data_IF_046384110186
#
_entry.id   IF_046384110186
#
_cell.length_a   1.000
_cell.length_b   1.000
_cell.length_c   1.000
_cell.angle_alpha   90.00
_cell.angle_beta   90.00
_cell.angle_gamma   90.00
#
_symmetry.space_group_name_H-M   'P 1'
#
loop_
_entity.id
_entity.type
_entity.pdbx_description
1 polymer ?
#
# COMPACT_ATOMS: atom_id res chain seq x y z
N UNK A 1 70.49 -29.02 133.55
CA UNK A 1 71.28 -29.33 134.84
C UNK A 1 72.43 -30.12 134.77
N UNK A 2 73.63 -29.87 135.56
CA UNK A 2 75.07 -30.15 134.94
C UNK A 2 75.15 -31.74 135.65
N UNK A 3 74.64 -32.59 134.70
CA UNK A 3 74.59 -34.01 135.07
C UNK A 3 76.17 -35.30 135.44
N UNK A 4 76.70 -34.75 134.94
CA UNK A 4 78.40 -35.33 135.20
C UNK A 4 79.06 -35.01 136.39
N UNK A 5 79.63 -35.51 137.31
CA UNK A 5 80.46 -35.36 138.37
C UNK A 5 81.85 -36.09 137.53
N UNK A 6 82.51 -35.16 137.57
CA UNK A 6 84.12 -35.21 137.03
C UNK A 6 84.81 -34.73 138.18
N UNK A 7 86.35 -35.13 138.34
CA UNK A 7 87.01 -34.64 139.31
C UNK A 7 88.71 -34.06 138.55
N UNK A 8 88.77 -32.98 138.00
CA UNK A 8 90.06 -32.83 136.95
C UNK A 8 90.92 -31.96 138.11
N UNK A 9 92.33 -32.66 137.71
CA UNK A 9 93.69 -32.39 138.48
C UNK A 9 94.20 -31.03 137.40
N UNK A 10 94.46 -30.10 138.56
CA UNK A 10 95.48 -29.00 137.90
C UNK A 10 96.35 -28.31 138.94
N UNK A 11 97.70 -28.16 138.35
CA UNK A 11 98.62 -28.07 139.31
C UNK A 11 99.14 -28.65 140.23
N UNK A 12 98.47 -29.77 140.38
CA UNK A 12 98.12 -31.28 141.74
C UNK A 12 97.30 -31.15 142.31
N UNK A 13 96.34 -30.04 142.01
CA UNK A 13 95.50 -30.01 142.93
C UNK A 13 94.08 -30.77 142.02
N UNK A 14 93.10 -31.63 143.04
CA UNK A 14 91.92 -32.18 142.52
C UNK A 14 90.67 -31.40 142.91
N UNK A 15 90.22 -30.87 141.54
CA UNK A 15 88.62 -30.32 141.29
C UNK A 15 87.62 -31.10 141.02
N UNK A 16 86.55 -30.78 141.95
CA UNK A 16 85.55 -32.04 141.93
C UNK A 16 84.64 -31.02 141.26
N UNK A 17 83.92 -31.36 140.09
CA UNK A 17 82.95 -30.03 139.11
C UNK A 17 82.04 -30.85 138.60
N UNK A 18 81.30 -30.20 138.19
CA UNK A 18 79.75 -30.75 137.18
C UNK A 18 79.75 -30.38 135.95
N UNK A 19 79.47 -31.25 135.04
CA UNK A 19 79.66 -30.43 133.96
C UNK A 19 78.35 -31.63 133.10
N UNK A 20 78.03 -31.26 131.92
CA UNK A 20 76.87 -31.80 130.38
C UNK A 20 78.08 -32.42 129.46
N UNK A 21 79.60 -32.26 130.07
CA UNK A 21 80.22 -33.09 128.91
C UNK A 21 81.59 -33.34 129.73
N UNK A 22 82.27 -34.29 130.57
CA UNK A 22 83.18 -34.92 131.27
C UNK A 22 84.34 -34.52 130.28
N UNK A 23 84.14 -35.23 129.22
CA UNK A 23 85.45 -35.37 128.39
C UNK A 23 86.01 -34.36 127.76
N UNK A 24 85.17 -33.21 127.44
CA UNK A 24 85.50 -31.80 127.10
C UNK A 24 85.98 -31.23 128.13
N UNK A 25 85.86 -31.33 129.41
CA UNK A 25 86.12 -30.80 130.68
C UNK A 25 87.15 -31.04 131.21
N UNK A 26 87.82 -32.07 131.37
CA UNK A 26 88.76 -33.28 131.48
C UNK A 26 90.17 -32.45 130.25
N UNK A 27 89.90 -32.80 129.06
CA UNK A 27 90.58 -32.38 127.88
C UNK A 27 91.22 -30.90 128.18
N UNK A 28 90.54 -30.01 128.44
CA UNK A 28 90.19 -28.60 128.66
C UNK A 28 91.28 -28.28 130.12
N UNK A 29 91.13 -29.42 131.27
CA UNK A 29 91.87 -29.06 132.20
C UNK A 29 93.36 -29.17 132.08
N UNK A 30 93.98 -30.62 131.36
CA UNK A 30 94.55 -31.21 130.53
C UNK A 30 95.58 -30.41 129.98
N UNK A 31 94.98 -29.70 129.15
CA UNK A 31 96.04 -28.57 128.40
C UNK A 31 95.85 -27.28 129.08
N UNK A 32 94.94 -27.40 130.26
CA UNK A 32 95.42 -26.13 131.39
C UNK A 32 96.80 -26.31 131.73
N UNK A 33 96.62 -27.40 132.14
CA UNK A 33 98.04 -27.84 133.50
C UNK A 33 99.09 -27.97 132.31
N UNK A 34 98.82 -28.55 131.07
CA UNK A 34 99.90 -28.81 129.81
C UNK A 34 100.50 -27.19 129.81
N UNK A 35 99.72 -25.92 129.32
CA UNK A 35 99.69 -24.95 129.55
C UNK A 35 100.82 -24.09 130.48
N UNK A 36 100.41 -24.37 132.30
CA UNK A 36 101.11 -23.91 133.15
C UNK A 36 102.23 -24.78 133.39
N UNK A 37 102.56 -26.08 132.77
CA UNK A 37 103.95 -26.85 132.91
C UNK A 37 105.22 -26.53 132.27
N UNK A 38 104.33 -26.00 131.08
CA UNK A 38 105.06 -24.91 129.85
C UNK A 38 105.47 -23.45 130.43
N UNK A 39 104.78 -22.62 130.46
CA UNK A 39 104.90 -21.14 131.07
C UNK A 39 105.99 -21.39 132.29
N UNK A 40 106.09 -22.45 133.21
CA UNK A 40 106.81 -22.80 134.58
C UNK A 40 108.28 -22.68 133.50
N UNK A 41 108.24 -23.95 132.85
CA UNK A 41 109.71 -24.29 132.39
C UNK A 41 110.44 -23.63 131.54
N UNK A 42 109.80 -22.09 130.39
CA UNK A 42 109.99 -21.84 129.76
C UNK A 42 110.52 -19.94 130.13
N UNK A 43 109.39 -19.66 130.72
CA UNK A 43 109.48 -18.25 131.40
C UNK A 43 109.97 -18.23 132.28
N UNK A 44 110.36 -19.29 133.32
CA UNK A 44 110.97 -19.46 134.59
C UNK A 44 110.01 -19.19 135.44
N UNK A 45 108.59 -18.78 135.32
CA UNK A 45 107.50 -18.26 136.48
C UNK A 45 107.48 -19.07 137.45
N UNK A 46 107.01 -18.38 138.76
CA UNK A 46 106.09 -19.14 140.10
C UNK A 46 104.78 -20.02 139.22
N UNK A 47 104.57 -21.11 140.01
CA UNK A 47 103.35 -22.05 139.89
C UNK A 47 102.16 -21.16 139.68
N UNK A 48 102.25 -20.30 140.51
CA UNK A 48 100.99 -19.10 140.72
C UNK A 48 101.07 -18.27 139.97
N UNK A 49 102.41 -17.71 138.89
CA UNK A 49 102.24 -16.24 137.78
C UNK A 49 101.82 -17.51 136.54
N UNK A 50 102.49 -18.84 136.74
CA UNK A 50 101.96 -19.64 135.46
C UNK A 50 100.41 -19.97 135.38
N UNK A 51 100.15 -19.80 136.62
CA UNK A 51 98.55 -20.03 136.42
C UNK A 51 97.48 -18.92 135.81
N UNK A 52 98.26 -17.82 136.66
CA UNK A 52 97.83 -16.61 135.72
C UNK A 52 97.87 -16.33 134.33
N UNK A 53 99.02 -16.64 133.74
CA UNK A 53 99.03 -16.82 132.40
C UNK A 53 98.08 -17.46 131.72
N UNK A 54 97.91 -18.60 132.20
CA UNK A 54 97.18 -19.73 131.76
C UNK A 54 95.86 -19.25 131.62
N UNK A 55 95.57 -18.46 132.42
CA UNK A 55 94.20 -18.14 132.86
C UNK A 55 93.43 -17.01 131.58
N UNK A 56 94.74 -15.96 131.33
CA UNK A 56 94.95 -14.82 130.33
C UNK A 56 94.55 -15.39 129.45
N UNK A 57 95.12 -16.46 128.79
CA UNK A 57 94.91 -17.17 127.43
C UNK A 57 94.29 -17.74 127.56
N UNK A 58 93.42 -18.59 128.37
CA UNK A 58 92.01 -19.10 128.09
C UNK A 58 90.96 -17.93 127.69
N UNK A 59 91.10 -17.16 128.69
CA UNK A 59 90.12 -16.07 128.28
C UNK A 59 90.04 -15.28 127.02
N UNK A 60 91.62 -15.14 126.50
CA UNK A 60 91.75 -14.67 124.92
C UNK A 60 91.22 -15.98 124.18
N UNK A 61 91.46 -17.18 124.41
CA UNK A 61 90.43 -18.13 123.10
C UNK A 61 89.24 -18.16 123.67
N UNK A 62 88.73 -18.06 124.92
CA UNK A 62 87.10 -17.81 125.07
C UNK A 62 86.62 -16.29 124.46
N UNK A 63 87.64 -15.47 123.99
CA UNK A 63 86.65 -14.37 123.70
C UNK A 63 87.16 -14.19 122.35
N UNK A 64 87.96 -15.06 121.77
CA UNK A 64 88.08 -15.68 119.97
C UNK A 64 86.88 -16.20 119.58
N UNK A 65 86.35 -17.54 120.52
CA UNK A 65 85.50 -18.25 120.15
C UNK A 65 83.71 -17.87 120.51
N UNK A 66 83.79 -15.98 121.42
CA UNK A 66 82.45 -15.69 121.15
C UNK A 66 82.65 -14.83 120.17
N UNK A 67 83.40 -14.17 119.53
CA UNK A 67 84.09 -13.31 118.24
C UNK A 67 83.40 -14.37 116.98
N UNK A 68 83.70 -15.23 117.27
CA UNK A 68 83.65 -16.33 115.64
C UNK A 68 81.94 -16.44 116.08
N UNK A 69 81.83 -16.92 117.52
CA UNK A 69 80.25 -17.21 117.27
C UNK A 69 78.90 -16.03 117.05
N UNK A 70 79.58 -15.02 117.37
CA UNK A 70 78.82 -13.80 117.14
C UNK A 70 78.86 -13.45 115.19
N UNK A 71 80.18 -13.98 114.87
CA UNK A 71 80.07 -13.83 113.30
C UNK A 71 79.29 -14.89 112.44
N UNK A 72 79.33 -15.87 113.18
CA UNK A 72 78.38 -17.17 112.80
C UNK A 72 76.52 -16.45 113.06
N UNK A 73 76.31 -16.28 113.86
CA UNK A 73 75.23 -15.62 114.29
C UNK A 73 74.95 -14.57 113.29
N UNK A 74 75.67 -13.49 113.16
CA UNK A 74 75.14 -12.33 112.34
C UNK A 74 75.47 -12.98 110.75
N UNK A 75 76.48 -14.41 110.19
CA UNK A 75 75.86 -14.56 108.92
C UNK A 75 74.65 -15.54 108.83
N UNK A 76 74.24 -16.13 109.98
CA UNK A 76 73.39 -17.40 109.96
C UNK A 76 72.01 -16.02 109.64
N UNK A 77 71.41 -14.80 110.40
CA UNK A 77 70.50 -14.04 110.55
C UNK A 77 70.75 -12.99 108.85
N UNK A 78 71.97 -13.38 108.15
CA UNK A 78 71.59 -12.73 107.03
C UNK A 78 71.25 -13.54 105.94
N UNK A 79 71.92 -15.31 105.96
CA UNK A 79 71.33 -16.11 105.34
C UNK A 79 69.63 -16.90 105.32
N UNK A 80 69.49 -16.43 106.86
CA UNK A 80 68.21 -16.64 106.74
C UNK A 80 67.08 -15.20 106.32
N UNK A 81 67.15 -14.03 106.68
CA UNK A 81 66.51 -12.43 106.37
C UNK A 81 66.93 -13.11 104.53
N UNK A 82 67.68 -13.49 103.71
CA UNK A 82 68.47 -13.71 102.70
C UNK A 82 66.88 -14.61 102.07
N UNK A 83 66.81 -15.74 102.27
CA UNK A 83 66.29 -16.74 102.24
C UNK A 83 64.61 -16.60 102.45
N UNK A 84 64.11 -15.90 103.00
CA UNK A 84 62.79 -15.12 103.80
C UNK A 84 62.30 -14.15 102.96
N UNK A 85 63.36 -13.15 101.64
CA UNK A 85 63.23 -12.67 100.57
C UNK A 85 63.19 -13.59 99.48
N UNK A 86 64.14 -14.71 99.30
CA UNK A 86 63.66 -15.70 98.26
C UNK A 86 62.34 -15.93 98.41
N UNK A 87 62.01 -16.77 99.46
CA UNK A 87 60.73 -17.53 99.67
C UNK A 87 59.27 -16.68 99.12
N UNK A 88 59.60 -14.90 99.50
CA UNK A 88 58.58 -14.15 99.28
C UNK A 88 58.71 -13.77 97.23
N UNK A 89 59.39 -13.64 97.27
CA UNK A 89 59.83 -13.39 95.75
C UNK A 89 59.12 -14.84 94.88
N UNK A 90 59.54 -16.10 95.37
CA UNK A 90 59.34 -16.98 94.57
C UNK A 90 57.81 -17.45 94.52
N UNK A 91 56.78 -16.99 96.07
CA UNK A 91 55.46 -16.75 96.25
C UNK A 91 54.74 -15.72 95.43
N UNK A 92 55.60 -14.38 95.48
CA UNK A 92 54.88 -13.59 94.25
C UNK A 92 55.02 -13.57 92.71
N UNK A 93 56.34 -14.44 92.73
CA UNK A 93 56.39 -15.36 91.45
C UNK A 93 54.90 -16.24 90.49
N UNK A 94 54.75 -17.14 91.52
CA UNK A 94 53.15 -18.00 91.32
C UNK A 94 51.98 -16.94 91.57
N UNK A 95 52.04 -15.84 92.07
CA UNK A 95 50.68 -14.97 92.04
C UNK A 95 51.05 -14.18 90.40
N UNK A 96 51.88 -13.84 90.15
CA UNK A 96 51.90 -13.49 88.97
C UNK A 96 51.90 -13.92 88.09
N UNK A 97 52.61 -15.25 87.85
CA UNK A 97 52.37 -16.74 86.94
C UNK A 97 50.97 -17.19 86.68
N UNK A 98 49.86 -16.84 87.80
CA UNK A 98 48.58 -17.21 87.85
C UNK A 98 47.85 -16.16 86.87
N UNK A 99 48.16 -15.05 87.06
CA UNK A 99 47.95 -13.85 86.57
C UNK A 99 48.02 -13.69 85.25
N UNK A 100 49.20 -13.86 84.75
CA UNK A 100 49.66 -14.14 83.46
C UNK A 100 48.88 -15.45 82.96
N UNK A 101 48.43 -16.51 83.00
CA UNK A 101 47.38 -17.65 82.60
C UNK A 101 45.50 -16.69 82.45
N UNK A 102 45.45 -16.21 83.57
CA UNK A 102 43.96 -15.41 83.61
C UNK A 102 43.74 -14.45 82.29
N UNK A 103 45.08 -13.46 82.39
CA UNK A 103 45.26 -12.61 81.02
C UNK A 103 45.59 -13.28 79.89
N UNK A 104 45.97 -14.55 79.89
CA UNK A 104 45.80 -15.10 78.65
C UNK A 104 44.76 -15.16 78.10
N UNK A 105 44.16 -16.09 78.75
CA UNK A 105 42.55 -16.79 79.31
C UNK A 105 41.31 -15.27 78.13
N UNK A 106 41.54 -14.13 79.52
CA UNK A 106 40.56 -13.17 78.72
C UNK A 106 41.38 -12.38 77.40
N UNK A 107 42.50 -13.08 77.31
CA UNK A 107 43.25 -11.91 76.07
C UNK A 107 42.48 -13.12 74.50
N UNK A 108 42.32 -14.13 75.04
CA UNK A 108 42.02 -15.25 73.65
C UNK A 108 40.27 -15.51 73.40
N UNK A 109 39.38 -14.90 74.54
CA UNK A 109 38.24 -14.74 74.89
C UNK A 109 37.74 -13.34 74.21
N UNK A 110 38.52 -12.34 74.40
CA UNK A 110 38.38 -10.98 73.42
C UNK A 110 38.84 -11.03 72.54
N UNK A 111 40.00 -11.72 71.80
CA UNK A 111 39.88 -12.35 70.58
C UNK A 111 38.78 -13.02 69.91
N UNK A 112 38.28 -13.92 70.23
CA UNK A 112 36.98 -14.80 69.70
C UNK A 112 35.48 -13.85 69.92
N UNK A 113 35.80 -13.04 70.70
CA UNK A 113 34.35 -11.91 70.48
C UNK A 113 34.92 -10.54 69.62
N UNK A 114 35.96 -10.05 69.19
CA UNK A 114 36.10 -9.67 67.93
C UNK A 114 35.57 -9.96 66.53
N UNK A 115 36.36 -11.42 66.74
CA UNK A 115 35.96 -12.30 65.39
C UNK A 115 34.35 -12.36 65.10
N UNK A 116 33.19 -12.48 66.18
CA UNK A 116 31.81 -12.79 66.07
C UNK A 116 31.43 -11.38 66.29
N UNK A 117 32.28 -10.12 66.32
CA UNK A 117 31.25 -8.69 65.97
C UNK A 117 31.86 -8.58 64.03
N UNK A 118 33.16 -9.40 64.33
CA UNK A 118 33.58 -8.82 63.14
C UNK A 118 32.59 -9.41 61.68
N UNK A 119 32.36 -11.27 61.86
CA UNK A 119 31.02 -11.48 61.31
C UNK A 119 29.73 -10.98 61.25
N UNK A 120 29.20 -10.67 62.30
CA UNK A 120 27.85 -10.22 62.52
C UNK A 120 28.03 -8.83 62.08
N UNK A 121 29.23 -7.65 61.72
CA UNK A 121 29.35 -6.84 60.66
C UNK A 121 29.25 -7.36 59.43
N UNK A 122 29.60 -8.03 59.24
CA UNK A 122 29.83 -8.38 57.48
C UNK A 122 28.46 -9.29 57.32
N UNK A 123 27.72 -9.77 58.05
CA UNK A 123 26.30 -10.36 58.43
C UNK A 123 25.34 -9.32 58.08
N UNK A 124 25.70 -7.96 58.12
CA UNK A 124 24.16 -7.27 58.72
C UNK A 124 24.58 -6.16 57.53
N UNK A 125 26.15 -5.84 56.91
CA UNK A 125 26.29 -5.39 55.71
C UNK A 125 25.39 -6.04 54.61
N UNK A 126 25.21 -7.54 53.90
CA UNK A 126 24.59 -8.22 54.08
C UNK A 126 23.17 -8.30 53.57
N UNK A 127 23.26 -8.36 54.94
CA UNK A 127 21.07 -8.09 55.10
C UNK A 127 21.19 -6.57 54.86
N UNK A 128 21.84 -5.38 55.07
CA UNK A 128 21.45 -4.23 54.06
C UNK A 128 21.57 -4.23 52.49
N UNK A 129 22.09 -5.32 52.06
CA UNK A 129 22.62 -5.10 50.60
C UNK A 129 20.99 -5.52 49.88
N UNK A 130 20.90 -6.65 50.55
CA UNK A 130 19.49 -7.69 50.12
C UNK A 130 18.21 -6.77 50.23
N UNK A 131 18.29 -6.31 51.84
CA UNK A 131 17.17 -5.30 51.56
C UNK A 131 17.03 -4.38 50.66
N UNK A 132 18.17 -4.09 50.57
CA UNK A 132 18.20 -2.87 49.15
C UNK A 132 17.83 -3.15 47.23
N UNK A 133 18.54 -4.12 47.33
CA UNK A 133 17.84 -5.02 46.44
C UNK A 133 16.49 -5.30 46.10
N UNK A 134 16.34 -6.15 47.38
CA UNK A 134 14.33 -6.48 47.56
C UNK A 134 13.67 -4.81 47.66
N UNK A 135 13.55 -3.75 47.76
CA UNK A 135 13.17 -2.28 47.38
C UNK A 135 12.95 -1.99 46.08
N UNK A 136 14.52 -2.16 45.44
CA UNK A 136 14.69 -1.85 43.77
C UNK A 136 13.39 -2.62 43.29
N UNK A 137 13.64 -4.09 43.98
CA UNK A 137 12.65 -5.06 42.83
C UNK A 137 11.48 -4.76 43.29
N UNK A 138 11.10 -4.82 44.37
CA UNK A 138 9.28 -3.66 44.70
C UNK A 138 9.13 -2.63 43.52
N UNK A 139 9.93 -1.91 43.81
CA UNK A 139 9.89 -0.31 43.18
C UNK A 139 9.37 -1.14 41.26
N UNK A 140 10.94 -1.81 40.90
CA UNK A 140 10.67 -2.35 39.48
C UNK A 140 9.13 -2.89 39.20
N UNK A 141 8.63 -4.20 40.28
CA UNK A 141 7.11 -4.78 40.05
C UNK A 141 6.04 -3.68 40.38
N UNK A 142 6.10 -2.64 40.94
CA UNK A 142 5.50 -1.39 41.21
C UNK A 142 5.11 -0.87 39.87
N UNK A 143 6.49 -0.13 39.17
CA UNK A 143 6.52 0.32 37.84
C UNK A 143 5.85 -0.75 36.29
N UNK A 144 6.18 -1.92 36.59
CA UNK A 144 5.90 -3.00 35.46
C UNK A 144 4.52 -3.52 35.80
N UNK A 145 4.05 -2.99 36.96
CA UNK A 145 2.29 -3.03 37.37
C UNK A 145 1.46 -1.97 37.06
N UNK A 146 1.82 -1.00 36.61
CA UNK A 146 1.24 0.14 36.08
C UNK A 146 1.50 0.29 34.32
N UNK A 147 2.35 -0.17 34.17
CA UNK A 147 2.94 -0.31 32.85
C UNK A 147 1.47 -1.38 32.45
N UNK A 148 1.57 -2.44 32.74
CA UNK A 148 0.73 -3.62 32.70
C UNK A 148 -0.95 -3.08 32.60
N UNK A 149 -1.04 -2.29 33.56
CA UNK A 149 -2.68 -1.71 34.07
C UNK A 149 -2.85 -0.53 32.42
N UNK A 150 -2.06 0.30 31.95
CA UNK A 150 -2.07 0.98 31.07
C UNK A 150 -2.50 0.07 29.29
N UNK A 151 -1.63 -0.86 29.60
CA UNK A 151 -1.90 -1.88 28.67
C UNK A 151 -2.93 -1.97 28.18
N UNK A 152 -3.43 -3.10 29.55
CA UNK A 152 -4.81 -3.53 29.68
C UNK A 152 -6.43 -2.66 29.18
N UNK A 153 -6.17 -1.08 30.47
CA UNK A 153 -7.04 0.34 29.43
C UNK A 153 -7.02 0.49 27.78
N UNK A 154 -5.65 -0.02 27.06
CA UNK A 154 -5.47 0.46 25.88
C UNK A 154 -6.57 -1.00 25.13
N UNK A 155 -5.68 -1.86 25.50
CA UNK A 155 -6.33 -3.07 25.20
C UNK A 155 -8.21 -3.21 24.80
N UNK A 156 -8.81 -2.66 26.36
CA UNK A 156 -10.15 -2.64 25.99
C UNK A 156 -10.72 -1.44 25.50
N UNK A 157 -10.11 -0.44 25.25
CA UNK A 157 -10.19 0.86 24.21
C UNK A 157 -9.98 0.30 22.43
N UNK A 158 -9.53 -0.54 22.10
CA UNK A 158 -9.29 -1.21 20.86
C UNK A 158 -10.25 -2.18 20.77
N UNK A 159 -10.72 -2.76 21.37
CA UNK A 159 -11.71 -4.03 21.89
C UNK A 159 -13.04 -3.08 21.74
N UNK A 160 -13.51 -2.26 22.38
CA UNK A 160 -14.42 -0.99 21.82
C UNK A 160 -14.23 -0.50 20.88
N UNK A 161 -13.35 0.03 20.42
CA UNK A 161 -13.52 0.79 18.34
C UNK A 161 -13.64 -1.00 17.95
N UNK A 162 -13.15 -1.64 17.64
CA UNK A 162 -13.22 -2.84 17.07
C UNK A 162 -14.74 -3.21 16.92
N UNK A 163 -15.37 -3.43 17.97
CA UNK A 163 -17.17 -3.59 18.15
C UNK A 163 -17.49 -2.45 17.51
N UNK A 164 -16.92 -1.01 17.43
CA UNK A 164 -17.85 -0.14 16.95
C UNK A 164 -17.36 -0.30 15.52
N UNK A 165 -16.62 -0.56 14.99
CA UNK A 165 -16.22 -0.51 13.34
C UNK A 165 -17.11 -2.19 13.22
N UNK A 166 -17.39 -3.04 13.74
CA UNK A 166 -18.01 -3.95 13.56
C UNK A 166 -19.37 -3.84 13.33
N UNK A 167 -19.85 -3.20 14.06
CA UNK A 167 -21.36 -2.50 14.40
C UNK A 167 -21.58 -1.71 13.15
N UNK A 168 -20.88 -0.92 12.57
CA UNK A 168 -20.69 0.46 11.02
C UNK A 168 -20.75 -0.62 10.13
N UNK A 169 -19.82 -1.49 9.96
CA UNK A 169 -19.34 -2.18 8.48
C UNK A 169 -20.71 -3.29 8.52
N UNK A 170 -21.23 -3.41 9.36
CA UNK A 170 -22.69 -4.71 9.33
C UNK A 170 -23.72 -3.42 9.01
N UNK A 171 -23.83 -2.07 9.14
CA UNK A 171 -24.84 -0.76 8.62
C UNK A 171 -24.75 -0.81 7.16
N UNK A 172 -23.16 -0.32 7.10
CA UNK A 172 -23.08 -0.41 5.72
C UNK A 172 -23.45 -1.36 4.89
N UNK A 173 -23.22 -2.61 5.26
CA UNK A 173 -23.88 -3.89 4.09
C UNK A 173 -24.92 -3.74 4.31
N UNK A 174 -26.08 -3.44 5.19
CA UNK A 174 -27.10 -3.68 5.16
C UNK A 174 -27.76 -2.58 4.53
N UNK A 175 -27.32 -1.09 4.65
CA UNK A 175 -27.52 -0.36 2.89
C UNK A 175 -26.94 -0.46 2.02
N UNK A 176 -25.91 -1.02 1.96
CA UNK A 176 -25.31 -1.43 0.35
C UNK A 176 -26.29 -2.50 -0.07
N UNK A 177 -26.77 -3.86 0.64
CA UNK A 177 -28.00 -4.67 -0.05
C UNK A 177 -29.28 -3.63 0.20
N UNK A 178 -30.06 -2.82 0.84
CA UNK A 178 -30.81 -1.75 0.08
C UNK A 178 -30.72 -1.46 -0.55
N UNK A 179 -29.19 -0.74 -1.41
CA UNK A 179 -28.92 0.10 -2.50
C UNK A 179 -28.72 -0.58 -4.01
N UNK A 180 -28.86 -1.81 -3.18
CA UNK A 180 -28.54 -3.11 -4.89
C UNK A 180 -30.38 -3.51 -4.87
N UNK A 181 -30.82 -4.18 -3.86
CA UNK A 181 -32.34 -4.31 -4.29
C UNK A 181 -33.31 -2.98 -5.02
N UNK A 182 -32.67 -1.91 -4.21
CA UNK A 182 -33.59 -0.34 -5.17
C UNK A 182 -32.58 -0.20 -6.62
N UNK A 183 -31.45 -0.73 -7.12
CA UNK A 183 -31.10 -0.76 -8.27
C UNK A 183 -31.80 -1.73 -9.18
N UNK A 184 -31.59 -3.22 -8.39
CA UNK A 184 -32.73 -4.18 -9.17
C UNK A 184 -34.34 -3.52 -9.69
N UNK A 185 -35.06 -2.92 -9.06
CA UNK A 185 -36.46 -2.65 -8.77
C UNK A 185 -36.36 -1.50 -9.98
N UNK A 186 -35.28 -0.65 -10.16
CA UNK A 186 -34.93 0.37 -10.96
C UNK A 186 -34.77 0.19 -12.38
N UNK A 187 -33.95 -1.04 -12.32
CA UNK A 187 -33.68 -1.77 -13.62
C UNK A 187 -34.55 -2.25 -14.19
N UNK A 188 -35.41 -3.28 -13.64
CA UNK A 188 -37.06 -3.86 -14.06
C UNK A 188 -38.10 -2.62 -13.95
N UNK A 189 -37.91 -1.82 -13.46
CA UNK A 189 -39.01 -0.20 -14.23
C UNK A 189 -39.12 0.20 -15.31
N UNK A 190 -37.34 0.47 -15.49
CA UNK A 190 -36.58 0.76 -17.15
C UNK A 190 -36.46 -0.53 -17.88
N UNK A 191 -36.80 -1.63 -17.74
CA UNK A 191 -37.33 -2.43 -18.30
C UNK A 191 -38.03 -2.63 -19.26
N UNK A 192 -39.62 -2.18 -18.03
CA UNK A 192 -40.97 -2.63 -18.40
C UNK A 192 -41.36 -0.81 -19.17
N UNK A 193 -40.99 0.13 -19.01
CA UNK A 193 -40.64 1.32 -19.83
C UNK A 193 -39.82 1.26 -21.31
N UNK A 194 -39.32 0.40 -21.55
CA UNK A 194 -38.62 0.33 -22.41
C UNK A 194 -39.99 -0.57 -23.49
N UNK A 195 -40.64 -1.74 -22.73
CA UNK A 195 -41.68 -2.61 -23.39
C UNK A 195 -42.97 -1.39 -23.79
N UNK A 196 -42.65 -0.83 -22.83
CA UNK A 196 -44.29 0.30 -23.15
C UNK A 196 -43.60 1.13 -24.20
N UNK A 197 -42.79 1.91 -24.38
CA UNK A 197 -42.08 2.53 -25.36
C UNK A 197 -42.20 1.93 -27.24
N UNK A 198 -41.86 0.56 -26.65
CA UNK A 198 -41.96 -0.49 -27.88
C UNK A 198 -43.35 -0.34 -28.71
N UNK A 199 -44.29 -0.68 -27.48
CA UNK A 199 -45.71 -0.55 -27.91
C UNK A 199 -46.45 0.78 -28.36
N UNK A 200 -45.54 1.64 -27.78
CA UNK A 200 -46.29 3.26 -27.79
C UNK A 200 -45.67 3.55 -29.73
N UNK A 201 -44.44 3.09 -30.08
CA UNK A 201 -44.15 3.15 -31.43
C UNK A 201 -44.84 2.03 -32.44
N UNK A 202 -45.18 0.69 -31.86
CA UNK A 202 -46.33 0.11 -32.56
C UNK A 202 -47.69 0.75 -33.01
N UNK A 203 -48.08 1.16 -31.93
CA UNK A 203 -49.54 2.07 -31.67
C UNK A 203 -49.27 3.42 -32.76
N UNK A 204 -48.17 3.64 -32.82
CA UNK A 204 -47.73 5.38 -33.44
C UNK A 204 -47.50 5.09 -34.58
N UNK A 205 -47.14 3.99 -35.34
CA UNK A 205 -47.52 3.25 -36.80
C UNK A 205 -48.52 2.81 -37.01
N UNK A 206 -49.36 1.98 -36.71
CA UNK A 206 -50.11 1.99 -37.06
C UNK A 206 -51.49 2.77 -37.13
N UNK A 207 -51.71 3.77 -36.17
CA UNK A 207 -52.19 5.38 -36.54
C UNK A 207 -52.34 5.77 -37.68
N UNK A 208 -50.09 6.39 -38.05
CA UNK A 208 -50.05 6.46 -39.62
C UNK A 208 -50.50 6.05 -40.15
N UNK A 209 -50.88 4.56 -40.34
CA UNK A 209 -51.32 3.66 -41.01
C UNK A 209 -52.93 3.94 -41.64
N UNK A 210 -53.40 4.38 -40.35
CA UNK A 210 -54.92 4.22 -40.36
C UNK A 210 -55.22 5.72 -41.13
N UNK A 211 -54.45 7.01 -40.96
CA UNK A 211 -54.26 8.62 -41.93
C UNK A 211 -54.25 8.06 -43.00
N UNK A 212 -53.07 7.35 -43.23
CA UNK A 212 -52.63 7.00 -44.69
C UNK A 212 -54.04 6.51 -45.15
N UNK A 213 -54.57 5.51 -44.88
CA UNK A 213 -55.49 5.10 -45.17
C UNK A 213 -57.24 5.76 -45.43
N UNK A 214 -57.42 6.76 -44.22
CA UNK A 214 -58.57 7.96 -44.16
C UNK A 214 -58.44 8.66 -45.61
N UNK A 215 -56.90 9.16 -45.78
CA UNK A 215 -56.89 10.31 -46.39
C UNK A 215 -57.11 9.59 -47.84
N UNK A 216 -56.30 8.48 -48.24
CA UNK A 216 -56.85 7.31 -49.61
C UNK A 216 -58.83 7.20 -49.36
N UNK A 217 -59.07 6.56 -48.50
CA UNK A 217 -60.19 6.99 -48.62
C UNK A 217 -60.95 8.26 -48.48
N UNK A 218 -60.86 9.27 -48.29
CA UNK A 218 -61.13 10.60 -48.45
C UNK A 218 -61.04 10.87 -50.22
N UNK A 219 -59.95 10.42 -50.47
CA UNK A 219 -59.21 10.82 -52.17
C UNK A 219 -60.56 9.91 -52.99
N UNK A 220 -61.20 8.68 -52.43
CA UNK A 220 -61.84 7.97 -52.97
C UNK A 220 -63.00 8.40 -53.10
N UNK A 221 -63.68 8.88 -52.01
CA UNK A 221 -64.87 9.40 -51.39
C UNK A 221 -65.24 10.78 -52.48
N UNK A 222 -64.28 11.63 -52.91
CA UNK A 222 -64.14 12.52 -53.70
C UNK A 222 -64.43 12.09 -54.91
N UNK A 223 -63.81 11.32 -55.54
CA UNK A 223 -63.82 10.97 -56.81
C UNK A 223 -65.33 10.14 -57.41
N UNK A 224 -65.56 9.70 -56.07
CA UNK A 224 -66.90 9.20 -56.30
C UNK A 224 -67.83 10.35 -56.38
N UNK A 225 -68.06 11.17 -55.48
CA UNK A 225 -68.72 12.44 -55.43
C UNK A 225 -68.35 13.66 -57.20
N UNK A 226 -67.26 13.22 -57.48
CA UNK A 226 -67.16 13.95 -59.10
C UNK A 226 -67.63 12.72 -59.67
N UNK A 227 -67.60 11.33 -59.61
CA UNK A 227 -68.34 10.67 -60.30
C UNK A 227 -70.27 10.74 -60.48
N UNK A 228 -70.35 11.17 -59.40
CA UNK A 228 -71.90 11.36 -59.25
C UNK A 228 -72.73 12.49 -59.77
N UNK A 229 -71.30 13.65 -59.27
CA UNK A 229 -71.83 15.18 -59.79
C UNK A 229 -71.74 15.17 -61.66
N UNK A 230 -71.14 14.14 -62.48
CA UNK A 230 -71.16 13.54 -63.65
C UNK A 230 -72.23 12.52 -63.90
N UNK A 231 -72.46 12.30 -63.67
CA UNK A 231 -73.85 11.14 -63.94
C UNK A 231 -74.70 12.32 -63.43
N UNK A 232 -74.95 12.97 -62.49
CA UNK A 232 -76.46 14.25 -62.64
C UNK A 232 -76.11 15.02 -63.82
N UNK A 233 -75.04 15.43 -64.22
CA UNK A 233 -75.07 16.22 -65.13
C UNK A 233 -75.03 15.49 -66.58
N UNK A 234 -74.74 14.20 -66.43
CA UNK A 234 -75.03 13.05 -67.88
C UNK A 234 -77.01 12.97 -67.79
N UNK A 235 -77.45 12.85 -66.75
CA UNK A 235 -78.91 12.39 -66.43
C UNK A 235 -79.21 13.72 -67.14
N UNK A 236 -79.21 15.06 -66.80
CA UNK A 236 -80.11 16.26 -67.39
C UNK A 236 -79.58 16.28 -68.58
N UNK A 237 -78.40 16.12 -69.20
CA UNK A 237 -78.27 15.96 -70.78
C UNK A 237 -79.60 14.80 -71.52
N UNK A 238 -78.93 13.82 -71.12
CA UNK A 238 -80.05 12.59 -71.34
C UNK A 238 -81.72 13.17 -71.42
N UNK A 239 -81.90 13.76 -69.93
CA UNK A 239 -83.50 14.82 -69.99
C UNK A 239 -83.47 15.43 -71.44
N UNK A 240 -82.38 16.28 -71.40
CA UNK A 240 -82.50 17.60 -72.92
C UNK A 240 -83.02 16.61 -73.84
N UNK A 241 -81.97 15.72 -74.58
CA UNK A 241 -82.27 14.95 -75.37
C UNK A 241 -83.50 14.51 -75.54
N UNK A 242 -84.18 13.68 -74.73
CA UNK A 242 -85.36 12.85 -74.28
C UNK A 242 -86.52 13.96 -75.14
N UNK A 243 -86.32 15.28 -74.32
CA UNK A 243 -87.62 16.44 -75.29
C UNK A 243 -87.29 16.87 -75.96
N UNK A 244 -85.57 16.66 -76.94
CA UNK A 244 -85.71 16.91 -78.21
C UNK A 244 -85.93 16.25 -78.68
N UNK A 245 -85.64 14.52 -78.34
CA UNK A 245 -86.87 13.83 -79.35
C UNK A 245 -88.48 13.48 -78.97
N UNK A 246 -88.88 14.13 -78.26
CA UNK A 246 -90.34 14.39 -78.55
C UNK A 246 -90.78 15.20 -79.19
N UNK A 247 -90.06 16.52 -79.00
CA UNK A 247 -89.89 17.13 -80.16
C UNK A 247 -90.00 17.34 -81.61
N UNK A 248 -88.72 15.88 -81.70
CA UNK A 248 -88.36 15.32 -83.46
C UNK A 248 -89.92 14.41 -83.83
N UNK A 249 -90.41 13.93 -82.27
CA UNK A 249 -91.85 13.13 -83.04
C UNK A 249 -93.24 13.56 -83.37
N UNK A 250 -93.07 15.28 -82.70
CA UNK A 250 -94.62 16.03 -82.95
C UNK A 250 -94.29 16.31 -84.06
N UNK A 251 -92.91 17.28 -84.57
CA UNK A 251 -92.44 17.33 -85.95
C UNK A 251 -92.33 16.46 -87.45
N UNK A 252 -92.82 14.81 -86.81
CA UNK A 252 -92.65 13.76 -87.73
C UNK A 252 -94.18 13.81 -87.99
N UNK A 253 -94.98 14.35 -86.66
CA UNK A 253 -96.40 14.11 -87.08
C UNK A 253 -96.67 15.01 -87.98
N UNK A 254 -96.75 16.13 -87.49
CA UNK A 254 -96.95 17.28 -88.32
C UNK A 254 -96.30 17.38 -89.83
N UNK A 255 -95.30 16.70 -90.47
CA UNK A 255 -95.09 16.13 -91.23
C UNK A 255 -95.72 15.00 -92.24
N UNK A 256 -96.16 14.06 -91.60
CA UNK A 256 -97.07 13.50 -91.75
C UNK A 256 -98.46 14.14 -92.08
N UNK A 257 -99.21 14.31 -91.54
CA UNK A 257 -100.39 15.67 -91.53
C UNK A 257 -100.38 16.77 -93.06
N UNK A 258 -98.93 17.20 -93.41
CA UNK A 258 -99.06 17.51 -94.73
C UNK A 258 -98.68 16.64 -96.24
N UNK A 259 -97.87 15.59 -95.69
CA UNK A 259 -98.29 14.73 -96.89
C UNK A 259 -99.43 14.25 -96.56
N UNK A 260 -100.35 13.96 -95.98
CA UNK A 260 -102.03 13.84 -96.13
C UNK A 260 -102.09 14.77 -97.28
N UNK A 261 -102.41 15.96 -96.76
CA UNK A 261 -102.73 17.20 -97.34
C UNK A 261 -102.42 16.95 -99.31
N UNK A 262 -100.81 16.79 -99.52
CA UNK A 262 -100.47 16.60 -100.38
C UNK A 262 -101.56 15.68 -101.26
N UNK A 263 -101.35 14.54 -101.14
CA UNK A 263 -101.96 13.15 -101.74
C UNK A 263 -103.30 14.20 -102.31
N UNK A 264 -103.92 14.79 -101.57
CA UNK A 264 -105.60 14.94 -101.71
C UNK A 264 -105.19 16.44 -102.16
N UNK A 265 -104.32 17.30 -103.03
CA UNK A 265 -103.87 17.81 -104.02
C UNK A 265 -103.50 17.20 -105.83
N UNK A 266 -103.23 16.41 -105.21
CA UNK A 266 -102.53 15.16 -106.41
C UNK A 266 -104.02 14.81 -106.91
N UNK A 267 -104.77 14.16 -106.51
CA UNK A 267 -105.69 13.73 -106.63
C UNK A 267 -107.33 14.77 -107.76
N UNK A 268 -107.32 15.90 -106.81
CA UNK A 268 -108.14 17.13 -107.51
C UNK A 268 -107.13 17.71 -108.72
N UNK A 269 -105.62 17.79 -109.11
CA UNK A 269 -105.29 18.01 -110.07
C UNK A 269 -105.54 17.61 -111.47
N UNK A 270 -105.30 15.48 -111.35
CA UNK A 270 -105.76 14.56 -112.32
C UNK A 270 -107.60 14.69 -112.26
N UNK A 271 -108.60 15.36 -111.61
CA UNK A 271 -109.71 15.33 -111.75
C UNK A 271 -110.22 16.71 -112.91
N UNK A 272 -109.17 18.08 -112.73
CA UNK A 272 -109.42 18.90 -113.51
C UNK A 272 -108.57 18.58 -114.89
N UNK A 273 -107.06 18.05 -115.40
CA UNK A 273 -106.58 17.59 -116.65
C UNK A 273 -107.55 17.04 -117.17
N UNK A 274 -108.58 16.07 -116.96
CA UNK A 274 -109.45 15.64 -117.20
C UNK A 274 -110.32 15.92 -118.22
N UNK A 275 -110.77 17.17 -117.77
CA UNK A 275 -111.85 17.91 -118.02
C UNK A 275 -111.89 19.07 -118.72
N UNK A 276 -109.95 18.83 -119.14
CA UNK A 276 -109.66 20.17 -120.00
C UNK A 276 -109.28 19.35 -121.71
N UNK A 277 -109.10 18.05 -121.79
CA UNK A 277 -109.41 17.43 -123.06
C UNK A 277 -110.30 17.14 -123.81
N UNK A 278 -111.73 17.10 -123.44
CA UNK A 278 -112.87 17.20 -124.14
C UNK A 278 -113.25 18.14 -124.66
N UNK A 279 -112.84 19.46 -124.09
CA UNK A 279 -113.38 20.74 -124.78
C UNK A 279 -112.50 21.44 -126.39
N UNK A 280 -111.28 20.51 -126.51
CA UNK A 280 -110.54 20.63 -127.44
C UNK A 280 -111.16 20.12 -129.16
N UNK A 281 -111.31 19.10 -129.08
CA UNK A 281 -111.55 17.95 -129.90
C UNK A 281 -112.89 18.41 -130.39
N UNK A 282 -114.17 19.15 -130.01
CA UNK A 282 -115.49 19.58 -130.21
C UNK A 282 -115.62 20.81 -131.05
N UNK A 283 -114.24 21.31 -131.13
CA UNK A 283 -114.08 22.61 -131.80
C UNK A 283 -113.45 22.42 -133.57
N UNK A 284 -112.09 20.95 -133.33
CA UNK A 284 -111.86 20.98 -135.07
C UNK A 284 -113.06 20.79 -136.07
N UNK A 285 -114.23 20.12 -135.58
CA UNK A 285 -114.67 19.40 -136.64
C UNK A 285 -115.89 20.19 -137.43
N UNK A 286 -116.49 21.61 -136.80
CA UNK A 286 -117.58 22.52 -137.49
C UNK A 286 -116.84 23.16 -138.39
N UNK A 287 -115.53 23.50 -138.87
CA UNK A 287 -115.42 24.73 -139.79
C UNK A 287 -114.43 23.54 -140.93
N UNK A 288 -114.39 22.78 -141.03
CA UNK A 288 -113.79 22.32 -142.19
C UNK A 288 -114.37 22.01 -143.66
N UNK A 289 -115.66 23.06 -143.17
CA UNK A 289 -116.73 23.23 -144.68
C UNK A 289 -117.11 24.61 -143.96
N UNK A 290 -115.88 25.58 -144.67
CA UNK A 290 -116.24 26.57 -145.55
C UNK A 290 -115.27 26.92 -146.18
N UNK A 291 -114.33 25.61 -146.79
CA UNK A 291 -113.83 25.97 -148.24
C UNK A 291 -113.11 26.91 -148.76
N UNK A 292 -111.35 27.04 -148.06
CA UNK A 292 -110.30 27.37 -149.41
C UNK A 292 -109.01 27.31 -148.68
N UNK A 293 -108.28 25.90 -149.51
CA UNK A 293 -108.11 24.72 -150.14
C UNK A 293 -108.33 25.74 -152.14
N UNK A 294 -107.47 26.57 -151.82
CA UNK A 294 -107.35 27.60 -153.05
C UNK A 294 -105.40 27.81 -152.90
N UNK A 295 -105.05 28.54 -151.69
CA UNK A 295 -103.87 29.42 -152.25
C UNK A 295 -102.72 28.87 -151.05
N UNK A 296 -102.23 27.32 -151.19
CA UNK A 296 -101.28 26.90 -151.43
C UNK A 296 -99.85 27.01 -150.73
N UNK A 297 -99.01 26.07 -150.51
CA UNK A 297 -97.82 25.67 -151.08
C UNK A 297 -96.67 26.59 -150.24
N UNK A 298 -96.49 27.89 -149.73
CA UNK A 298 -95.33 28.87 -149.31
C UNK A 298 -94.70 29.07 -148.29
N UNK A 299 -95.12 28.06 -146.98
CA UNK A 299 -94.32 27.97 -145.45
C UNK A 299 -94.38 26.72 -144.87
N UNK A 300 -92.97 26.23 -145.28
CA UNK A 300 -92.80 24.52 -144.49
C UNK A 300 -90.78 24.84 -143.91
N UNK A 301 -90.76 24.35 -142.81
CA UNK A 301 -89.52 23.60 -142.34
C UNK A 301 -88.82 24.99 -141.80
N UNK A 302 -87.56 24.74 -141.12
CA UNK A 302 -87.45 23.69 -139.92
C UNK A 302 -85.80 23.86 -139.42
N UNK A 303 -86.23 23.42 -138.31
CA UNK A 303 -84.69 23.81 -137.25
C UNK A 303 -85.14 23.24 -135.87
N UNK A 304 -84.53 21.87 -134.83
CA UNK A 304 -83.12 21.53 -134.27
C UNK A 304 -82.58 22.11 -133.42
N UNK A 305 -82.44 22.16 -132.64
CA UNK A 305 -82.59 20.78 -131.80
C UNK A 305 -81.36 19.67 -131.50
N UNK A 306 -80.09 19.87 -130.58
CA UNK A 306 -80.01 19.03 -129.67
C UNK A 306 -78.59 19.66 -128.64
N UNK A 307 -78.19 18.99 -127.66
CA UNK A 307 -76.84 19.47 -127.07
C UNK A 307 -76.78 18.45 -125.70
N UNK A 308 -75.91 17.96 -125.41
CA UNK A 308 -75.03 17.52 -124.30
C UNK A 308 -74.09 18.42 -123.12
N UNK A 309 -73.77 17.85 -121.87
CA UNK A 309 -72.94 16.89 -121.03
C UNK A 309 -72.58 17.13 -119.69
N UNK A 310 -72.08 16.28 -118.66
CA UNK A 310 -71.25 16.42 -117.72
C UNK A 310 -71.66 15.14 -116.53
N UNK A 311 -70.88 14.05 -116.51
CA UNK A 311 -71.13 13.49 -114.90
C UNK A 311 -70.02 12.28 -115.36
N UNK A 312 -68.76 12.51 -113.98
CA UNK A 312 -67.87 11.54 -113.54
C UNK A 312 -66.71 12.03 -112.40
N UNK A 313 -65.75 11.10 -112.05
CA UNK A 313 -64.49 11.24 -111.18
C UNK A 313 -64.54 11.85 -109.75
N UNK A 314 -65.47 10.86 -108.88
CA UNK A 314 -64.97 10.86 -107.38
C UNK A 314 -63.74 9.53 -107.06
N UNK A 315 -62.70 9.61 -107.16
CA UNK A 315 -62.34 8.92 -106.87
C UNK A 315 -60.29 8.99 -106.40
N UNK A 316 -60.49 9.51 -105.23
CA UNK A 316 -59.02 9.89 -104.57
C UNK A 316 -58.38 10.09 -103.13
N UNK A 317 -60.11 9.57 -102.60
CA UNK A 317 -59.69 10.14 -100.38
C UNK A 317 -59.10 8.82 -99.92
N UNK A 318 -58.71 7.85 -100.52
CA UNK A 318 -58.52 6.87 -99.43
C UNK A 318 -57.06 6.21 -98.89
N UNK A 319 -56.01 7.28 -99.48
CA UNK A 319 -54.36 6.40 -98.56
C UNK A 319 -54.04 7.39 -97.63
N UNK A 320 -54.05 8.41 -97.54
CA UNK A 320 -53.87 9.11 -95.91
C UNK A 320 -53.91 9.27 -94.77
N UNK A 321 -54.71 7.93 -94.59
CA UNK A 321 -55.39 7.14 -93.29
C UNK A 321 -54.60 5.94 -92.36
N UNK A 322 -53.23 5.81 -92.91
CA UNK A 322 -52.32 4.87 -92.72
C UNK A 322 -51.13 4.98 -91.38
N UNK A 323 -50.51 6.77 -91.66
CA UNK A 323 -49.13 6.80 -91.23
C UNK A 323 -49.56 7.48 -89.77
N UNK A 324 -50.79 7.64 -89.25
CA UNK A 324 -50.91 8.70 -87.76
C UNK A 324 -50.65 7.82 -86.54
N UNK A 325 -50.66 6.11 -86.53
CA UNK A 325 -50.80 5.43 -85.38
C UNK A 325 -49.51 4.86 -84.90
N UNK A 326 -48.26 5.11 -85.64
CA UNK A 326 -47.07 4.54 -85.23
C UNK A 326 -45.97 5.58 -84.39
N UNK A 327 -46.44 6.83 -84.71
CA UNK A 327 -45.64 7.78 -83.93
C UNK A 327 -46.01 8.05 -82.17
N UNK A 328 -47.47 7.48 -81.99
CA UNK A 328 -47.67 8.05 -80.55
C UNK A 328 -47.45 6.78 -79.97
N UNK A 329 -47.17 5.45 -80.44
CA UNK A 329 -46.61 4.49 -79.49
C UNK A 329 -45.31 4.86 -79.32
N UNK A 330 -44.39 5.60 -79.54
CA UNK A 330 -43.03 5.56 -79.60
C UNK A 330 -43.13 6.74 -78.67
N UNK A 331 -43.88 7.86 -78.37
CA UNK A 331 -43.90 8.55 -76.90
C UNK A 331 -43.65 8.15 -76.26
N UNK A 332 -44.78 7.47 -75.50
CA UNK A 332 -45.13 6.42 -74.48
C UNK A 332 -43.88 5.72 -73.65
N UNK A 333 -43.23 5.40 -74.79
CA UNK A 333 -41.87 4.37 -74.38
C UNK A 333 -40.76 5.75 -73.56
N UNK A 334 -40.63 7.04 -74.05
CA UNK A 334 -39.79 7.76 -73.66
C UNK A 334 -40.49 8.34 -72.12
N UNK A 335 -41.54 8.61 -71.75
CA UNK A 335 -41.90 9.63 -70.73
C UNK A 335 -41.67 8.60 -69.19
N UNK A 336 -41.98 6.77 -69.78
CA UNK A 336 -41.82 6.38 -68.74
C UNK A 336 -40.09 6.01 -67.81
N UNK A 337 -39.31 6.28 -68.82
CA UNK A 337 -38.16 6.84 -68.67
C UNK A 337 -37.66 8.04 -67.79
N UNK A 338 -38.11 8.41 -67.79
CA UNK A 338 -38.02 9.77 -67.46
C UNK A 338 -38.59 9.66 -65.53
N UNK A 339 -38.84 8.87 -65.16
CA UNK A 339 -39.43 9.14 -63.85
C UNK A 339 -38.69 8.57 -63.10
N UNK A 340 -38.08 7.19 -63.61
CA UNK A 340 -36.92 6.06 -63.12
C UNK A 340 -35.60 6.73 -62.74
N UNK A 341 -35.73 7.78 -63.63
CA UNK A 341 -33.89 8.43 -63.51
C UNK A 341 -34.23 9.72 -62.73
N UNK A 342 -35.29 9.93 -62.29
CA UNK A 342 -35.16 11.32 -61.29
C UNK A 342 -35.40 10.25 -59.85
N UNK A 343 -35.59 9.46 -59.53
CA UNK A 343 -35.84 8.28 -58.87
C UNK A 343 -34.38 7.99 -58.23
N UNK A 344 -34.16 7.28 -59.08
CA UNK A 344 -31.89 7.08 -58.92
C UNK A 344 -31.32 7.99 -58.89
N UNK A 345 -32.01 9.47 -59.14
CA UNK A 345 -30.74 10.71 -58.59
C UNK A 345 -31.24 11.15 -57.73
N UNK A 346 -31.98 11.23 -57.18
CA UNK A 346 -32.31 11.43 -55.46
C UNK A 346 -31.79 10.68 -54.26
N UNK A 347 -31.86 9.21 -55.09
CA UNK A 347 -30.92 7.98 -54.46
C UNK A 347 -29.53 8.35 -54.13
N UNK A 348 -28.97 8.74 -55.45
CA UNK A 348 -27.68 9.15 -55.56
C UNK A 348 -27.40 10.25 -54.96
N UNK A 349 -27.91 11.38 -54.84
CA UNK A 349 -27.63 12.66 -54.05
C UNK A 349 -27.66 12.17 -52.65
N UNK A 350 -28.49 10.88 -52.01
CA UNK A 350 -28.72 10.54 -50.62
C UNK A 350 -27.46 9.72 -50.03
N UNK A 351 -26.78 9.16 -51.25
CA UNK A 351 -25.88 7.95 -50.37
C UNK A 351 -24.20 9.40 -50.68
N UNK A 352 -24.09 10.11 -52.29
CA UNK A 352 -23.49 11.04 -51.50
C UNK A 352 -23.42 11.67 -50.31
N UNK A 353 -24.52 11.88 -49.37
CA UNK A 353 -24.45 12.99 -48.86
C UNK A 353 -23.99 11.95 -47.58
N UNK A 354 -24.18 10.65 -47.64
CA UNK A 354 -23.95 10.02 -46.41
C UNK A 354 -22.27 9.75 -46.98
N UNK A 355 -21.61 9.20 -47.85
CA UNK A 355 -20.05 9.10 -48.44
C UNK A 355 -19.63 10.50 -47.91
N UNK A 356 -19.93 11.60 -48.18
CA UNK A 356 -19.71 12.80 -47.32
C UNK A 356 -19.35 13.27 -45.77
N UNK A 357 -20.43 12.47 -45.12
CA UNK A 357 -20.21 11.98 -43.81
C UNK A 357 -19.06 11.30 -43.12
N UNK A 358 -19.10 9.90 -43.66
CA UNK A 358 -18.32 8.59 -43.40
C UNK A 358 -16.53 9.73 -43.84
N UNK A 359 -16.69 10.31 -45.25
CA UNK A 359 -15.33 11.16 -44.92
C UNK A 359 -15.24 11.81 -44.07
N UNK A 360 -16.22 12.84 -43.77
CA UNK A 360 -15.55 13.52 -42.06
C UNK A 360 -15.45 12.74 -41.17
N UNK A 361 -16.01 11.39 -40.96
CA UNK A 361 -16.20 10.79 -39.73
C UNK A 361 -14.55 9.61 -39.72
N UNK A 362 -14.45 9.40 -41.05
CA UNK A 362 -13.08 9.19 -41.22
C UNK A 362 -11.51 9.48 -41.08
N UNK A 363 -11.73 11.57 -41.46
CA UNK A 363 -10.86 12.42 -40.94
C UNK A 363 -10.86 12.46 -39.78
N UNK A 364 -11.70 12.71 -38.57
CA UNK A 364 -11.89 12.97 -37.35
C UNK A 364 -10.97 11.67 -36.87
N UNK A 365 -11.34 10.49 -37.35
CA UNK A 365 -10.89 9.62 -36.46
C UNK A 365 -9.45 9.20 -37.13
N UNK A 366 -9.24 9.53 -38.47
CA UNK A 366 -7.49 10.10 -38.42
C UNK A 366 -6.76 10.83 -37.42
N UNK A 367 -7.46 12.12 -37.36
CA UNK A 367 -6.94 12.94 -36.37
C UNK A 367 -6.71 12.36 -35.32
N UNK A 368 -8.32 11.90 -34.73
CA UNK A 368 -8.40 11.03 -33.07
C UNK A 368 -7.03 9.87 -32.70
N UNK A 369 -6.78 9.17 -34.29
CA UNK A 369 -5.25 8.33 -33.93
C UNK A 369 -4.23 9.24 -34.04
N UNK A 370 -4.11 10.32 -34.86
CA UNK A 370 -2.88 10.86 -35.02
C UNK A 370 -2.29 11.28 -33.42
N UNK A 371 -3.43 12.05 -32.37
CA UNK A 371 -3.47 12.55 -31.70
C UNK A 371 -3.18 11.42 -30.40
N UNK A 372 -3.71 9.98 -30.48
CA UNK A 372 -3.51 9.23 -29.77
C UNK A 372 -2.24 8.75 -30.23
N UNK A 373 -1.77 8.34 -31.24
CA UNK A 373 -0.30 7.97 -31.25
C UNK A 373 0.99 9.09 -31.04
N UNK A 374 0.34 10.27 -30.96
CA UNK A 374 1.25 11.60 -30.32
C UNK A 374 1.44 11.11 -29.05
N UNK A 375 0.16 11.27 -28.35
CA UNK A 375 0.51 10.72 -26.59
C UNK A 375 0.87 9.78 -26.34
N UNK A 376 0.83 8.53 -27.21
CA UNK A 376 1.80 7.06 -26.75
C UNK A 376 3.19 7.34 -26.95
N UNK A 377 3.57 8.42 -28.28
CA UNK A 377 4.98 8.72 -28.37
C UNK A 377 5.54 9.27 -27.37
N UNK A 378 4.85 10.39 -26.45
CA UNK A 378 4.87 11.47 -25.32
C UNK A 378 4.96 9.95 -24.00
N UNK A 379 4.39 8.80 -23.68
CA UNK A 379 3.98 8.13 -23.08
C UNK A 379 5.30 7.06 -22.94
N UNK A 380 5.93 7.09 -24.28
CA UNK A 380 7.19 5.73 -24.42
C UNK A 380 8.24 6.76 -24.11
N UNK A 381 8.30 7.95 -24.26
CA UNK A 381 9.64 8.67 -23.70
C UNK A 381 9.63 8.87 -22.28
N UNK A 382 7.98 9.28 -21.48
CA UNK A 382 8.34 9.01 -20.32
C UNK A 382 8.24 8.17 -19.64
N UNK A 383 8.20 6.52 -20.09
CA UNK A 383 8.06 5.35 -20.11
C UNK A 383 10.04 5.26 -19.98
N UNK A 384 11.05 5.55 -21.47
CA UNK A 384 11.92 5.02 -21.35
C UNK A 384 13.06 6.34 -20.14
N UNK A 385 12.74 7.38 -19.72
CA UNK A 385 13.03 8.43 -18.90
C UNK A 385 12.89 7.93 -17.20
N UNK A 386 11.41 7.00 -17.19
CA UNK A 386 11.39 6.46 -15.89
C UNK A 386 12.55 4.95 -15.84
N UNK A 387 12.61 4.14 -17.06
CA UNK A 387 13.36 3.40 -16.98
C UNK A 387 14.91 3.55 -16.22
N UNK A 388 15.59 4.74 -16.96
CA UNK A 388 16.90 4.87 -17.14
C UNK A 388 16.97 5.69 -15.51
N UNK A 389 15.68 6.24 -15.14
CA UNK A 389 15.62 7.21 -13.19
C UNK A 389 15.50 5.40 -12.23
N UNK A 390 14.90 4.72 -12.93
CA UNK A 390 14.77 3.23 -12.06
C UNK A 390 15.97 2.41 -12.03
N UNK A 391 17.03 2.82 -13.22
CA UNK A 391 18.48 1.75 -13.26
C UNK A 391 19.71 3.25 -12.47
N UNK A 392 19.09 3.83 -12.94
CA UNK A 392 20.14 4.82 -11.56
C UNK A 392 19.88 4.66 -10.45
N UNK A 393 18.38 4.46 -9.86
CA UNK A 393 18.14 3.86 -8.37
C UNK A 393 18.24 2.94 -7.89
N UNK A 394 18.71 2.28 -9.18
CA UNK A 394 18.81 0.73 -8.50
C UNK A 394 20.45 0.82 -8.55
N UNK A 395 21.14 1.72 -9.24
CA UNK A 395 22.90 1.36 -9.39
C UNK A 395 23.08 2.89 -7.56
N UNK A 396 22.12 3.49 -7.22
CA UNK A 396 22.15 4.00 -6.04
C UNK A 396 22.13 3.34 -4.95
N UNK A 397 20.52 2.05 -5.06
CA UNK A 397 20.77 0.62 -4.16
C UNK A 397 21.31 -0.08 -3.85
N UNK A 398 22.30 -0.71 -4.94
CA UNK A 398 23.35 -0.87 -5.17
C UNK A 398 24.73 -0.59 -3.91
N UNK A 399 25.03 0.69 -4.68
CA UNK A 399 25.71 2.27 -3.62
C UNK A 399 25.70 1.66 -2.13
N UNK A 400 23.97 2.26 -1.76
CA UNK A 400 23.92 1.96 -0.52
C UNK A 400 23.75 0.52 0.23
N UNK A 401 23.92 -0.04 -0.30
CA UNK A 401 24.24 -1.81 0.09
C UNK A 401 25.45 -1.86 0.57
N UNK A 402 26.58 -1.45 -0.39
CA UNK A 402 27.89 -1.36 -0.23
C UNK A 402 28.25 -0.50 0.58
N UNK A 403 27.48 0.48 0.71
CA UNK A 403 27.59 1.19 2.12
C UNK A 403 27.27 0.29 3.67
N UNK A 404 26.19 -0.02 3.30
CA UNK A 404 25.74 -0.49 5.10
C UNK A 404 26.65 -1.66 5.21
N UNK A 405 27.24 -2.55 4.01
CA UNK A 405 28.10 -3.64 3.88
C UNK A 405 29.63 -2.86 4.41
N UNK A 406 30.14 -2.13 4.09
CA UNK A 406 30.96 -1.29 4.41
C UNK A 406 30.80 -0.70 5.94
N UNK A 407 29.94 -0.61 6.68
CA UNK A 407 29.41 0.08 7.63
C UNK A 407 29.55 -1.07 8.67
N UNK A 408 28.79 -2.08 8.31
CA UNK A 408 28.77 -3.32 8.82
C UNK A 408 30.54 -3.83 9.27
N UNK A 409 31.20 -3.83 8.17
CA UNK A 409 32.71 -3.85 8.02
C UNK A 409 33.53 -3.12 8.86
N UNK A 410 33.23 -1.77 9.18
CA UNK A 410 33.53 -0.73 9.97
C UNK A 410 33.33 -1.15 11.46
N UNK A 411 32.29 -1.42 12.12
CA UNK A 411 31.72 -1.63 13.21
C UNK A 411 32.02 -2.95 13.59
N UNK A 412 32.82 -3.93 12.28
CA UNK A 412 33.29 -5.19 12.76
C UNK A 412 34.84 -5.09 12.98
N UNK A 413 35.33 -3.96 12.17
CA UNK A 413 36.50 -4.02 12.60
C UNK A 413 36.72 -2.65 13.66
N UNK A 414 35.79 -2.22 14.14
CA UNK A 414 35.97 -1.43 15.44
C UNK A 414 35.86 -2.16 16.56
N UNK A 415 34.64 -3.25 16.78
CA UNK A 415 34.82 -4.47 17.86
C UNK A 415 36.36 -4.73 17.70
N UNK A 416 36.61 -5.57 16.86
CA UNK A 416 38.02 -5.89 16.58
C UNK A 416 39.23 -5.39 17.08
N UNK A 417 39.49 -3.76 16.44
CA UNK A 417 40.14 -3.02 17.43
C UNK A 417 39.82 -2.81 18.67
N UNK A 418 38.61 -2.88 19.40
CA UNK A 418 38.69 -3.15 21.01
C UNK A 418 39.13 -3.87 21.37
N UNK A 419 38.54 -5.47 21.16
CA UNK A 419 39.15 -6.52 21.12
C UNK A 419 40.42 -6.55 20.76
N UNK A 420 41.42 -5.76 20.16
CA UNK A 420 42.70 -6.02 20.33
C UNK A 420 43.55 -4.90 21.23
N UNK A 421 42.61 -3.80 21.49
CA UNK A 421 43.37 -2.93 22.41
C UNK A 421 42.96 -3.45 24.23
N UNK A 422 42.22 -4.00 24.26
CA UNK A 422 42.14 -5.00 25.03
C UNK A 422 42.92 -6.34 25.48
N UNK A 423 43.47 -6.96 24.47
CA UNK A 423 44.19 -8.06 24.29
C UNK A 423 45.74 -7.53 23.87
N UNK A 424 46.16 -6.81 24.05
CA UNK A 424 47.24 -6.34 23.69
C UNK A 424 48.76 -5.96 24.91
N UNK A 425 48.75 -7.44 25.66
CA UNK A 425 49.37 -7.44 26.44
C UNK A 425 50.32 -8.61 25.70
N UNK A 426 51.94 -8.13 25.65
CA UNK A 426 53.24 -9.22 25.80
C UNK A 426 53.13 -9.64 24.25
N UNK A 427 54.31 -9.35 23.64
CA UNK A 427 55.49 -9.93 22.43
C UNK A 427 54.76 -11.01 21.41
N UNK A 428 55.22 -10.85 20.60
CA UNK A 428 56.14 -11.21 19.44
C UNK A 428 56.68 -11.44 17.96
N UNK A 429 57.70 -11.49 17.65
CA UNK A 429 58.45 -11.92 16.11
C UNK A 429 57.23 -11.42 14.59
N UNK A 430 58.82 -10.29 14.55
CA UNK A 430 58.98 -10.62 12.96
C UNK A 430 58.03 -11.34 12.10
N UNK A 431 58.45 -10.62 10.73
CA UNK A 431 58.35 -11.21 9.44
C UNK A 431 57.75 -11.20 8.32
N UNK A 432 57.08 -10.25 7.90
CA UNK A 432 56.53 -10.66 6.16
C UNK A 432 57.12 -9.71 5.64
N UNK A 433 57.99 -9.61 4.93
CA UNK A 433 57.91 -10.32 3.08
C UNK A 433 57.71 -8.99 2.03
N UNK A 434 58.81 -8.63 1.79
CA UNK A 434 58.68 -7.55 0.67
C UNK A 434 57.65 -7.38 -0.91
N UNK A 435 57.51 -8.91 -1.26
CA UNK A 435 55.98 -9.17 -2.36
C UNK A 435 55.07 -8.32 -2.04
N UNK A 436 54.82 -8.01 -1.03
CA UNK A 436 53.14 -7.29 -0.89
C UNK A 436 53.41 -5.91 -1.49
N UNK A 437 54.52 -5.24 -1.38
CA UNK A 437 54.93 -3.84 -1.72
C UNK A 437 55.20 -3.48 -2.92
N UNK A 438 55.80 -4.54 -3.79
CA UNK A 438 55.67 -4.43 -5.30
C UNK A 438 54.17 -4.99 -6.14
N UNK A 439 53.35 -5.78 -5.02
CA UNK A 439 52.07 -5.91 -5.75
C UNK A 439 50.87 -4.69 -5.80
N UNK A 440 50.91 -4.00 -4.33
CA UNK A 440 50.68 -2.59 -4.18
C UNK A 440 50.99 -1.65 -5.49
N UNK A 441 52.41 -1.75 -5.53
CA UNK A 441 52.85 -0.69 -6.68
C UNK A 441 52.37 -0.65 -7.57
N UNK A 442 52.06 -2.00 -8.24
CA UNK A 442 51.44 -2.46 -9.59
C UNK A 442 50.34 -1.87 -9.71
N UNK A 443 49.36 -2.45 -8.71
CA UNK A 443 48.11 -2.18 -8.49
C UNK A 443 48.29 -0.30 -8.55
N UNK A 444 48.72 0.30 -7.91
CA UNK A 444 48.62 1.87 -7.84
C UNK A 444 49.32 2.13 -9.70
N UNK A 445 49.88 1.65 -10.11
CA UNK A 445 50.20 1.98 -11.53
C UNK A 445 49.14 1.17 -12.77
N UNK A 446 48.83 0.47 -12.28
CA UNK A 446 47.69 0.22 -13.24
C UNK A 446 46.26 0.85 -13.18
N UNK A 447 45.96 1.41 -11.89
CA UNK A 447 44.78 2.87 -11.72
C UNK A 447 45.68 3.59 -12.37
N UNK A 448 47.02 4.34 -12.48
CA UNK A 448 47.36 5.40 -12.63
C UNK A 448 46.91 5.64 -14.24
N UNK A 449 47.54 4.14 -15.19
CA UNK A 449 46.97 4.19 -16.14
C UNK A 449 45.92 4.02 -16.79
N UNK A 450 44.84 3.53 -16.23
CA UNK A 450 43.39 3.22 -15.84
C UNK A 450 42.50 4.55 -15.85
N UNK A 451 42.99 5.13 -14.95
CA UNK A 451 43.14 6.90 -15.33
C UNK A 451 43.29 8.30 -16.14
N UNK A 452 44.43 7.62 -16.84
CA UNK A 452 45.20 8.27 -18.21
C UNK A 452 44.13 7.82 -19.17
N UNK A 453 43.89 6.63 -19.21
CA UNK A 453 42.73 5.79 -20.46
C UNK A 453 41.42 6.69 -20.18
N UNK A 454 40.11 6.47 -19.03
CA UNK A 454 39.33 7.39 -18.86
C UNK A 454 39.50 8.80 -19.09
N UNK A 455 40.49 10.00 -18.52
CA UNK A 455 40.59 10.44 -19.30
C UNK A 455 40.84 11.45 -20.95
N UNK A 456 41.39 10.45 -21.38
CA UNK A 456 41.15 10.35 -23.14
C UNK A 456 40.21 9.76 -23.56
N UNK A 457 39.14 9.08 -22.92
CA UNK A 457 37.95 8.60 -23.41
C UNK A 457 36.84 9.83 -23.08
N UNK A 458 37.84 10.77 -21.82
CA UNK A 458 36.30 11.72 -21.26
C UNK A 458 36.49 13.07 -22.56
N UNK A 459 37.95 13.35 -22.75
CA UNK A 459 38.44 14.30 -23.73
C UNK A 459 37.55 14.09 -25.30
N UNK A 460 37.62 12.43 -25.48
CA UNK A 460 37.10 12.31 -26.77
C UNK A 460 35.57 12.62 -26.90
N UNK A 461 34.83 12.11 -25.43
CA UNK A 461 33.35 12.90 -25.66
C UNK A 461 33.23 13.91 -25.38
N UNK A 462 34.05 14.78 -24.86
CA UNK A 462 33.73 16.38 -24.80
C UNK A 462 33.54 16.80 -26.14
N UNK A 463 34.83 15.90 -27.26
CA UNK A 463 34.88 16.60 -28.29
C UNK A 463 33.74 15.84 -29.34
N UNK A 464 33.02 15.17 -29.46
CA UNK A 464 32.14 14.45 -29.70
C UNK A 464 30.94 14.95 -29.36
N UNK A 465 30.60 15.44 -27.72
CA UNK A 465 29.76 16.54 -27.49
C UNK A 465 29.96 17.75 -28.21
N UNK A 466 30.86 18.58 -28.13
CA UNK A 466 31.25 20.22 -28.58
C UNK A 466 30.90 19.72 -30.21
N UNK A 467 31.34 18.70 -30.97
CA UNK A 467 30.64 18.46 -32.59
C UNK A 467 29.43 18.32 -32.27
N UNK A 468 28.77 17.78 -31.83
CA UNK A 468 27.11 17.53 -31.93
C UNK A 468 26.48 19.04 -31.63
N UNK A 469 27.03 20.01 -30.80
CA UNK A 469 26.66 21.40 -30.63
C UNK A 469 27.09 22.18 -31.66
N UNK A 470 28.34 21.92 -32.19
CA UNK A 470 28.59 23.09 -33.56
C UNK A 470 27.56 22.14 -34.76
N UNK A 471 27.39 20.78 -35.10
CA UNK A 471 26.37 20.41 -36.01
C UNK A 471 25.17 21.16 -35.40
N UNK A 472 24.57 21.35 -34.55
CA UNK A 472 22.97 21.86 -34.41
C UNK A 472 22.40 20.46 -34.26
N UNK A 473 22.97 19.39 -33.83
CA UNK A 473 22.02 18.31 -33.58
C UNK A 473 21.65 18.43 -31.95
N UNK A 474 22.52 19.13 -30.99
CA UNK A 474 21.41 19.56 -29.83
C UNK A 474 21.34 20.86 -29.72
N UNK A 475 20.23 21.50 -29.70
CA UNK A 475 20.31 22.59 -29.35
C UNK A 475 19.97 22.66 -27.46
N UNK A 476 20.77 23.37 -26.75
CA UNK A 476 20.91 24.01 -25.41
C UNK A 476 19.10 24.42 -25.02
#
# INVERSE_FOLDING_TARGET
MLNEKVTVTICGKAYNLRTDNASSLIRQGEEADRRITEYCREMSLSKDDACVFTVLDLLGDLDSANAQRDSYAKKNAALVSTAEKGAKALEENKQLASENELLAKDSAALAELRREHTELEGKNAQLTETLSEANERAEQNASAKAELEKSQQTVKSLEEKNAQLTGSLKSAEEKSEAQKKNIAELERQNSDLKKQAAKLVTVTDENKKLTERLDKAANTEEALRRSEDRVSYLEKECGKLDAANAELNTLKKSLADEQGKTSDLEKKLAAAEKSAAELSEAKQSLAAEKGRNSDLEKKLAAAEKSAAELSEAKQSLAAEKGRNSDLEKKLAAAEKGSEELSGVKKALEAEQGKTADLERRLDASRKAADDAQNSVSVLEKDIAALKSENEELSALREKAGMYEELTVKFSQIENENAALRAGAGSDASEGAAPAQMEELKKQLSDALAEVKELRKINASLNRQLNEMLEDGQLTL
#
